data_IF_648776427167
#
_entry.id   IF_648776427167
#
_cell.length_a   1.000
_cell.length_b   1.000
_cell.length_c   1.000
_cell.angle_alpha   90.00
_cell.angle_beta   90.00
_cell.angle_gamma   90.00
#
_symmetry.space_group_name_H-M   'P 1'
#
loop_
_entity.id
_entity.type
_entity.pdbx_description
1 polymer ?
#
# COMPACT_ATOMS: atom_id res chain seq x y z
N UNK A 1 -5.19 2.73 4.68
CA UNK A 1 -6.79 2.55 4.42
C UNK A 1 -7.14 2.43 3.26
N UNK A 2 -7.42 2.14 2.01
CA UNK A 2 -7.78 1.87 0.75
C UNK A 2 -7.65 0.61 0.43
N UNK A 3 -6.41 -0.35 0.75
CA UNK A 3 -5.81 -1.68 0.43
C UNK A 3 -6.48 -1.82 1.25
N UNK A 4 -6.70 -1.98 2.57
CA UNK A 4 -8.04 -3.06 3.68
C UNK A 4 -8.40 -2.27 5.20
N UNK A 5 -9.76 -2.01 4.93
CA UNK A 5 -10.15 -0.89 5.42
C UNK A 5 -10.96 -1.58 7.30
N UNK A 6 -11.60 -2.74 6.77
CA UNK A 6 -12.10 -3.45 8.45
C UNK A 6 -11.63 -3.42 9.06
N UNK A 7 -12.03 -3.21 10.33
CA UNK A 7 -11.50 -3.47 11.87
C UNK A 7 -10.39 -4.41 12.19
N UNK A 8 -11.01 -5.95 11.81
CA UNK A 8 -10.17 -7.10 12.09
C UNK A 8 -8.52 -6.95 11.80
N UNK A 9 -8.23 -6.09 10.59
CA UNK A 9 -7.38 -6.14 9.74
C UNK A 9 -6.51 -4.84 10.59
N UNK A 10 -6.50 -4.91 12.07
CA UNK A 10 -5.43 -3.15 12.25
C UNK A 10 -4.26 -3.98 12.06
N UNK A 11 -4.04 -4.63 12.66
CA UNK A 11 -2.25 -5.32 12.62
C UNK A 11 -1.86 -5.09 11.28
N UNK A 12 -2.47 -5.22 9.87
CA UNK A 12 -2.19 -5.49 8.88
C UNK A 12 -1.99 -4.11 7.84
N UNK A 13 -2.87 -3.07 8.80
CA UNK A 13 -2.79 -1.53 7.94
C UNK A 13 -1.31 -1.02 8.81
N UNK A 14 -1.44 -1.11 10.29
CA UNK A 14 -0.08 -0.90 10.74
C UNK A 14 1.21 -1.26 10.26
N UNK A 15 0.85 -2.74 10.27
CA UNK A 15 2.59 -3.28 9.62
C UNK A 15 2.72 -2.91 8.08
N UNK A 16 1.22 -2.32 6.96
CA UNK A 16 1.96 -1.98 5.66
C UNK A 16 1.81 -0.81 5.74
N UNK A 17 1.30 0.23 6.43
CA UNK A 17 2.14 2.18 6.91
C UNK A 17 3.51 1.76 7.17
N UNK A 18 3.92 0.87 8.31
CA UNK A 18 5.59 0.76 8.41
C UNK A 18 6.32 0.89 7.27
N UNK A 19 6.40 -0.49 6.28
CA UNK A 19 6.12 -0.59 5.09
C UNK A 19 6.25 0.41 4.04
N UNK A 20 5.36 1.22 3.64
CA UNK A 20 5.01 2.21 2.95
C UNK A 20 6.32 2.99 3.14
N UNK A 21 5.92 3.39 4.32
CA UNK A 21 6.63 4.51 5.26
C UNK A 21 8.82 4.65 4.66
N UNK A 22 8.76 3.30 5.21
CA UNK A 22 10.47 2.88 4.75
C UNK A 22 10.87 2.98 3.25
N UNK A 23 9.70 2.18 2.41
CA UNK A 23 10.33 2.66 1.04
C UNK A 23 9.83 3.87 0.42
N UNK A 24 9.11 4.70 0.99
CA UNK A 24 9.32 6.04 0.30
C UNK A 24 10.60 6.46 0.90
N UNK A 25 11.03 6.09 2.28
CA UNK A 25 12.27 6.81 2.27
C UNK A 25 13.58 6.40 1.91
N UNK A 26 13.21 5.28 1.31
CA UNK A 26 14.46 4.62 0.61
C UNK A 26 14.12 4.95 -0.89
N UNK A 27 13.19 4.86 -1.28
CA UNK A 27 12.88 5.63 -3.02
C UNK A 27 13.39 6.81 -2.89
N UNK A 28 13.15 8.30 -2.18
CA UNK A 28 13.86 9.31 -1.88
C UNK A 28 15.46 9.33 -2.09
N UNK A 29 15.83 8.20 -1.03
CA UNK A 29 17.46 7.83 -1.23
C UNK A 29 18.24 7.34 -2.70
N UNK A 30 17.11 6.40 -3.51
CA UNK A 30 17.87 6.25 -4.95
C UNK A 30 17.65 7.58 -5.76
N UNK A 31 16.51 7.96 -5.46
CA UNK A 31 16.13 9.21 -6.45
C UNK A 31 16.79 10.55 -5.96
N UNK A 32 16.91 11.09 -5.22
CA UNK A 32 17.80 12.66 -4.24
C UNK A 32 18.73 12.46 -4.17
N UNK A 33 19.11 11.39 -3.02
CA UNK A 33 20.02 11.66 -2.09
C UNK A 33 21.59 11.19 -2.46
N UNK A 34 21.27 9.23 -2.65
CA UNK A 34 22.32 8.97 -2.98
C UNK A 34 22.80 9.09 -4.09
N UNK A 35 24.72 8.71 -4.01
CA UNK A 35 25.38 8.81 -5.58
C UNK A 35 25.70 7.06 -5.89
N UNK A 36 25.40 6.66 -7.09
CA UNK A 36 25.69 5.41 -7.39
C UNK A 36 26.64 4.51 -6.83
N UNK A 37 27.62 5.09 -6.67
CA UNK A 37 28.21 4.22 -5.82
C UNK A 37 27.99 3.81 -4.37
N UNK A 38 27.27 4.53 -3.48
CA UNK A 38 26.82 4.52 -2.07
C UNK A 38 25.69 3.70 -2.50
N UNK A 39 24.73 3.89 -3.16
CA UNK A 39 23.50 3.04 -3.69
C UNK A 39 23.98 1.87 -3.97
N UNK A 40 25.21 1.13 -5.01
CA UNK A 40 25.46 0.04 -5.05
C UNK A 40 25.50 -0.92 -3.95
N UNK A 41 26.55 -0.31 -3.19
CA UNK A 41 26.76 -0.60 -1.60
C UNK A 41 25.36 -0.58 -0.56
N UNK A 42 24.85 -0.35 -0.90
CA UNK A 42 23.20 -0.42 0.20
C UNK A 42 22.19 -1.81 -0.89
N UNK A 43 22.37 -1.68 -2.39
CA UNK A 43 21.95 -2.96 -2.77
C UNK A 43 22.47 -4.03 -2.19
N UNK A 44 24.16 -3.95 -2.53
CA UNK A 44 24.81 -4.78 -2.16
C UNK A 44 24.20 -5.38 -0.42
N UNK A 45 24.92 -4.68 0.93
CA UNK A 45 23.87 -4.81 2.04
C UNK A 45 23.11 -5.28 1.94
N UNK A 46 21.44 -5.02 1.07
CA UNK A 46 20.13 -5.63 0.90
C UNK A 46 20.47 -7.10 0.83
N UNK A 47 20.94 -7.14 -0.33
CA UNK A 47 21.26 -8.53 -1.17
C UNK A 47 21.89 -9.76 0.00
N UNK A 48 22.82 -9.15 0.86
CA UNK A 48 23.47 -9.83 1.63
C UNK A 48 22.63 -10.01 3.10
N UNK A 49 21.52 -9.42 3.26
CA UNK A 49 20.77 -9.14 4.29
C UNK A 49 21.74 -9.31 5.87
N UNK A 50 22.28 -8.85 5.94
CA UNK A 50 23.28 -8.44 7.55
C UNK A 50 23.77 -7.52 7.72
N UNK A 51 23.60 -7.55 8.92
CA UNK A 51 23.36 -6.46 10.17
C UNK A 51 24.95 -5.68 10.03
N UNK A 52 26.35 -6.79 9.71
CA UNK A 52 26.94 -6.64 9.15
C UNK A 52 27.73 -5.30 8.07
N UNK A 53 26.90 -5.53 7.04
CA UNK A 53 26.54 -5.11 6.02
C UNK A 53 26.36 -3.52 6.20
N UNK A 54 25.93 -3.07 7.08
CA UNK A 54 26.04 -1.83 7.76
C UNK A 54 26.99 -0.89 7.84
N UNK A 55 27.81 -1.49 8.46
CA UNK A 55 29.51 -1.04 8.52
C UNK A 55 30.20 0.12 7.47
N UNK A 56 29.73 -0.74 6.38
CA UNK A 56 30.09 -0.77 5.12
C UNK A 56 29.71 0.90 4.29
N UNK A 57 28.10 1.15 5.19
CA UNK A 57 27.31 2.32 4.68
C UNK A 57 27.46 3.62 5.33
N UNK A 58 27.07 4.59 4.32
CA UNK A 58 27.06 5.84 4.92
C UNK A 58 25.91 5.98 5.97
N UNK A 59 26.34 7.08 6.85
CA UNK A 59 25.37 7.22 8.18
C UNK A 59 24.35 7.08 8.18
N UNK A 60 23.58 8.28 7.10
CA UNK A 60 22.08 8.19 6.52
C UNK A 60 21.70 6.95 6.00
N UNK A 61 22.43 5.92 5.34
CA UNK A 61 21.57 4.96 4.56
C UNK A 61 21.68 4.06 5.84
N UNK A 62 22.32 4.20 6.80
CA UNK A 62 22.22 2.86 8.06
C UNK A 62 20.93 3.13 8.76
N UNK A 63 20.51 4.59 8.72
CA UNK A 63 19.16 4.45 9.22
C UNK A 63 17.92 3.59 8.46
N UNK A 64 18.33 3.60 7.22
CA UNK A 64 16.65 3.01 6.35
C UNK A 64 17.39 1.74 6.34
N UNK A 65 18.56 1.22 6.50
CA UNK A 65 18.94 -0.11 6.55
C UNK A 65 18.42 -0.71 7.49
N UNK A 66 18.64 -0.57 8.48
CA UNK A 66 18.40 -1.05 9.96
C UNK A 66 16.76 -0.69 10.60
N UNK A 67 16.09 0.70 9.94
CA UNK A 67 14.57 0.17 9.70
C UNK A 67 14.34 -0.91 8.96
N UNK A 68 14.66 -1.15 7.88
CA UNK A 68 13.76 -1.95 6.68
C UNK A 68 14.57 -3.52 7.11
N UNK A 69 15.43 -3.99 7.96
CA UNK A 69 16.43 -4.76 8.21
C UNK A 69 15.29 -5.12 9.98
N UNK A 70 15.35 -4.43 10.35
CA UNK A 70 14.33 -4.64 11.73
C UNK A 70 13.08 -5.09 11.46
N UNK A 71 12.31 -4.60 10.58
CA UNK A 71 10.79 -4.70 10.31
C UNK A 71 10.85 -5.74 9.51
N UNK A 72 11.52 -6.04 8.53
CA UNK A 72 11.91 -7.40 7.84
C UNK A 72 11.99 -8.74 8.68
N UNK A 73 12.75 -8.86 9.43
CA UNK A 73 13.20 -9.48 10.90
C UNK A 73 11.79 -9.82 11.63
N UNK A 74 11.19 -9.02 12.15
CA UNK A 74 10.36 -8.41 12.92
C UNK A 74 8.80 -9.22 11.80
N UNK A 75 8.73 -8.88 10.90
CA UNK A 75 7.65 -9.79 10.33
C UNK A 75 7.97 -11.12 9.94
N UNK A 76 9.23 -11.25 9.83
CA UNK A 76 9.34 -12.86 9.33
C UNK A 76 9.67 -13.55 10.34
N UNK A 77 9.54 -13.40 11.68
CA UNK A 77 9.30 -13.80 12.77
C UNK A 77 8.13 -13.95 13.19
N UNK A 78 6.96 -12.91 13.36
CA UNK A 78 5.74 -13.26 13.47
C UNK A 78 5.05 -13.93 12.25
N UNK A 79 5.42 -14.09 11.11
CA UNK A 79 4.76 -15.66 10.24
C UNK A 79 5.14 -16.68 10.14
N UNK A 80 6.78 -16.79 10.45
CA UNK A 80 7.35 -18.17 11.48
C UNK A 80 6.24 -18.46 12.93
N UNK A 81 6.12 -17.78 13.29
CA UNK A 81 5.36 -18.00 14.40
C UNK A 81 3.76 -18.70 14.49
N UNK A 82 3.18 -17.35 13.82
CA UNK A 82 1.86 -17.49 13.52
C UNK A 82 1.32 -18.84 12.42
N UNK A 83 2.06 -18.98 11.51
CA UNK A 83 1.59 -19.48 10.10
C UNK A 83 2.74 -20.63 9.86
N UNK A 84 3.89 -21.14 10.71
CA UNK A 84 4.72 -21.99 10.49
C UNK A 84 5.83 -21.74 8.71
N UNK A 85 5.52 -20.63 8.46
CA UNK A 85 6.44 -20.35 7.28
C UNK A 85 7.73 -19.72 7.45
N UNK A 86 8.55 -20.29 6.55
CA UNK A 86 9.85 -19.51 6.79
C UNK A 86 9.37 -18.50 5.36
N UNK A 87 9.56 -16.84 5.91
CA UNK A 87 9.82 -15.82 4.82
C UNK A 87 10.59 -15.27 4.47
N UNK A 88 11.92 -15.53 5.46
CA UNK A 88 13.27 -15.20 5.02
C UNK A 88 14.18 -15.53 4.06
N UNK A 89 13.58 -16.96 3.85
CA UNK A 89 14.04 -18.03 2.45
C UNK A 89 14.10 -16.76 1.41
N UNK A 90 12.84 -15.77 0.97
CA UNK A 90 11.97 -15.94 0.02
C UNK A 90 12.77 -13.86 -0.13
N UNK A 91 12.94 -13.44 1.18
CA UNK A 91 13.65 -12.53 1.07
C UNK A 91 15.12 -12.82 0.40
N UNK A 92 15.77 -14.03 0.60
CA UNK A 92 17.35 -14.15 -0.12
C UNK A 92 17.47 -14.63 -1.27
N UNK A 93 16.16 -14.62 -1.79
CA UNK A 93 15.84 -15.27 -3.10
C UNK A 93 15.83 -14.94 -4.37
N UNK A 94 15.82 -13.69 -3.90
CA UNK A 94 16.05 -12.61 -5.48
C UNK A 94 16.59 -12.08 -6.01
N UNK A 95 17.07 -12.85 -7.23
CA UNK A 95 17.60 -12.73 -8.04
C UNK A 95 16.98 -12.01 -9.29
N UNK A 96 16.80 -10.12 -8.76
CA UNK A 96 16.40 -9.54 -10.02
C UNK A 96 17.75 -8.33 -10.17
N UNK A 97 18.63 -8.81 -10.81
CA UNK A 97 19.61 -8.07 -11.61
C UNK A 97 18.93 -7.82 -12.69
N UNK A 98 18.64 -6.70 -13.03
CA UNK A 98 18.75 -5.81 -14.45
C UNK A 98 17.45 -5.15 -14.45
N UNK A 99 17.49 -3.51 -13.58
CA UNK A 99 16.68 -2.52 -13.78
C UNK A 99 17.56 -1.25 -13.50
N UNK A 100 18.63 -0.79 -14.31
CA UNK A 100 19.38 0.88 -13.67
C UNK A 100 18.07 1.36 -14.11
N UNK A 101 18.28 2.66 -13.45
CA UNK A 101 17.92 4.03 -13.94
C UNK A 101 15.87 4.40 -13.59
N UNK A 102 15.33 5.34 -13.00
CA UNK A 102 14.11 5.46 -12.98
C UNK A 102 13.60 5.93 -13.95
N UNK A 103 13.89 4.94 -14.68
CA UNK A 103 13.36 5.65 -16.12
C UNK A 103 11.43 5.81 -16.26
N UNK A 104 10.92 6.82 -16.29
CA UNK A 104 9.33 7.36 -16.00
C UNK A 104 8.96 6.16 -17.23
N UNK A 105 7.82 5.64 -16.99
CA UNK A 105 7.28 4.16 -18.12
C UNK A 105 7.07 5.23 -19.46
N UNK A 106 6.01 7.06 -19.22
CA UNK A 106 6.41 7.86 -20.41
C UNK A 106 7.80 8.48 -21.60
N UNK A 107 8.68 8.27 -20.58
CA UNK A 107 10.08 8.65 -21.39
C UNK A 107 10.96 7.51 -21.76
N UNK A 108 10.09 6.14 -20.99
CA UNK A 108 10.67 5.00 -21.64
C UNK A 108 10.09 4.63 -22.90
N UNK A 109 9.02 5.39 -22.76
CA UNK A 109 7.58 4.70 -23.96
C UNK A 109 8.33 5.52 -25.28
N UNK A 110 8.52 6.96 -25.48
CA UNK A 110 9.01 7.85 -26.50
C UNK A 110 10.12 7.65 -26.67
N UNK A 111 11.24 7.11 -26.11
CA UNK A 111 12.66 6.80 -26.24
C UNK A 111 12.06 5.51 -27.30
N UNK A 112 11.79 4.18 -26.74
CA UNK A 112 11.81 2.97 -27.33
C UNK A 112 11.13 2.85 -28.52
N UNK A 113 9.86 4.18 -28.66
CA UNK A 113 8.92 3.62 -29.75
C UNK A 113 9.12 5.17 -30.72
N UNK A 114 9.94 6.35 -30.31
CA UNK A 114 9.75 7.47 -31.09
C UNK A 114 9.10 8.46 -30.95
N UNK A 115 8.16 8.48 -29.77
CA UNK A 115 6.77 8.97 -30.03
C UNK A 115 6.75 9.81 -29.36
N UNK A 116 6.15 11.13 -29.75
CA UNK A 116 5.75 12.33 -28.85
C UNK A 116 4.93 11.81 -27.30
N UNK A 117 5.36 12.73 -26.25
CA UNK A 117 4.94 13.10 -24.69
C UNK A 117 3.44 12.26 -24.59
N UNK A 118 2.51 13.23 -25.45
CA UNK A 118 1.20 12.90 -25.53
C UNK A 118 0.53 11.54 -26.06
N UNK A 119 1.80 11.06 -26.92
CA UNK A 119 1.50 10.14 -27.54
C UNK A 119 1.80 8.75 -26.93
N UNK A 120 2.82 9.02 -26.46
CA UNK A 120 3.47 8.18 -24.63
C UNK A 120 1.99 8.07 -23.95
N UNK A 121 1.80 9.15 -23.15
CA UNK A 121 0.87 8.85 -22.14
C UNK A 121 -0.25 8.19 -22.60
N UNK A 122 -1.20 8.51 -24.04
CA UNK A 122 -2.35 7.61 -24.37
C UNK A 122 -2.12 6.37 -24.36
N UNK A 123 -0.37 5.85 -24.98
CA UNK A 123 -0.22 4.68 -24.93
C UNK A 123 -0.37 3.86 -23.63
N UNK A 124 0.56 4.90 -22.80
CA UNK A 124 0.45 4.18 -20.93
C UNK A 124 -1.44 4.16 -20.48
N UNK A 125 -2.25 5.11 -20.84
CA UNK A 125 -3.28 5.19 -20.27
C UNK A 125 -3.89 3.66 -21.11
N UNK A 126 -4.28 3.69 -22.16
CA UNK A 126 -4.14 2.41 -22.45
C UNK A 126 -3.74 1.12 -22.32
N UNK A 127 -2.75 0.78 -21.68
CA UNK A 127 -1.70 -0.18 -20.60
C UNK A 127 -2.97 0.21 -19.54
N UNK A 128 -2.77 1.01 -19.46
CA UNK A 128 -3.20 0.84 -17.66
C UNK A 128 -5.19 0.38 -17.63
N UNK A 129 -5.72 1.23 -18.81
CA UNK A 129 -7.21 0.40 -18.87
C UNK A 129 -7.50 -1.31 -19.78
N UNK A 130 -6.40 -1.55 -20.46
CA UNK A 130 -6.19 -3.20 -20.65
C UNK A 130 -6.00 -3.70 -19.13
N UNK A 131 -4.97 -3.37 -18.70
CA UNK A 131 -4.66 -4.45 -17.31
C UNK A 131 -5.66 -3.95 -16.32
N UNK A 132 -6.53 -2.91 -16.01
CA UNK A 132 -8.01 -3.06 -15.27
C UNK A 132 -8.89 -4.03 -15.78
N UNK A 133 -9.18 -4.30 -17.23
CA UNK A 133 -9.87 -5.46 -17.32
C UNK A 133 -9.42 -6.55 -17.42
N UNK A 134 -8.16 -6.95 -17.11
CA UNK A 134 -7.61 -8.31 -16.38
C UNK A 134 -7.83 -8.84 -15.58
N UNK A 135 -7.49 -7.25 -14.63
CA UNK A 135 -8.09 -7.36 -12.92
C UNK A 135 -9.24 -7.73 -12.45
N UNK A 136 -10.35 -6.99 -13.06
CA UNK A 136 -12.06 -7.14 -13.15
C UNK A 136 -12.38 -9.07 -13.52
N UNK A 137 -11.75 -9.10 -14.31
CA UNK A 137 -11.69 -10.59 -15.34
C UNK A 137 -11.13 -12.13 -14.25
N UNK A 138 -10.04 -11.80 -13.73
CA UNK A 138 -9.43 -12.01 -12.55
C UNK A 138 -10.73 -12.50 -11.56
N UNK A 139 -10.74 -11.19 -10.77
CA UNK A 139 -11.71 -10.63 -9.62
C UNK A 139 -12.84 -11.56 -9.99
N UNK A 140 -13.49 -11.25 -11.37
CA UNK A 140 -14.75 -12.37 -11.53
C UNK A 140 -14.77 -13.59 -11.26
N UNK A 141 -13.40 -14.12 -11.52
CA UNK A 141 -13.38 -16.10 -11.61
C UNK A 141 -13.27 -16.07 -10.05
N UNK A 142 -12.62 -15.73 -9.31
CA UNK A 142 -12.65 -15.69 -7.92
C UNK A 142 -14.10 -15.71 -6.97
N UNK A 143 -15.09 -15.06 -7.68
CA UNK A 143 -16.61 -15.46 -6.83
C UNK A 143 -17.28 -16.37 -6.18
N UNK A 144 -16.57 -17.38 -6.03
CA UNK A 144 -16.83 -18.42 -4.87
C UNK A 144 -16.90 -17.88 -3.46
N UNK A 145 -17.80 -18.11 -3.02
CA UNK A 145 -17.94 -17.49 -1.37
C UNK A 145 -16.62 -18.24 -0.63
N UNK A 146 -15.71 -18.86 -0.70
CA UNK A 146 -15.38 -19.82 0.13
C UNK A 146 -13.72 -19.89 -0.47
N UNK A 147 -13.17 -19.43 -1.61
CA UNK A 147 -11.88 -18.97 -2.16
C UNK A 147 -10.75 -19.01 -1.44
N UNK A 148 -9.72 -19.37 -1.25
CA UNK A 148 -8.90 -19.58 0.01
C UNK A 148 -7.71 -18.05 -1.02
N UNK A 149 -7.88 -17.64 -1.72
CA UNK A 149 -7.40 -16.72 -2.25
C UNK A 149 -7.79 -15.59 -2.64
N UNK A 150 -9.15 -15.26 -1.78
CA UNK A 150 -10.24 -14.58 -1.98
C UNK A 150 -9.39 -12.73 -1.18
N UNK A 151 -8.93 -12.87 -0.19
CA UNK A 151 -8.69 -12.28 -0.03
C UNK A 151 -7.27 -11.03 -0.14
N UNK A 152 -6.64 -11.95 -0.98
CA UNK A 152 -4.95 -11.30 -0.97
C UNK A 152 -6.06 -10.47 -2.39
N UNK A 153 -6.55 -11.33 -3.29
CA UNK A 153 -7.38 -10.52 -4.79
C UNK A 153 -7.50 -9.65 -4.21
N UNK A 154 -8.69 -9.35 -3.49
CA UNK A 154 -9.09 -8.15 -2.73
C UNK A 154 -8.52 -6.95 -2.43
N UNK A 155 -7.47 -7.08 -1.99
CA UNK A 155 -6.35 -6.65 -1.30
C UNK A 155 -5.58 -5.99 -3.08
N UNK A 156 -5.44 -7.03 -3.51
CA UNK A 156 -4.48 -6.52 -5.09
C UNK A 156 -5.41 -5.59 -6.04
N UNK A 157 -7.22 -5.86 -5.75
CA UNK A 157 -7.85 -5.15 -6.21
C UNK A 157 -7.82 -3.45 -5.49
N UNK A 158 -8.00 -3.60 -4.26
CA UNK A 158 -8.01 -2.35 -3.57
C UNK A 158 -6.64 -1.79 -3.77
N UNK A 159 -5.54 -2.42 -4.32
CA UNK A 159 -4.20 -1.60 -4.54
C UNK A 159 -4.43 -0.16 -5.22
N UNK A 160 -4.53 -1.16 -6.72
CA UNK A 160 -4.68 -0.78 -7.78
C UNK A 160 -6.15 0.69 -7.65
N UNK A 161 -7.50 0.62 -7.17
CA UNK A 161 -7.99 1.27 -6.90
C UNK A 161 -7.55 2.46 -6.08
N UNK A 162 -6.68 1.90 -4.97
CA UNK A 162 -5.78 3.08 -4.17
C UNK A 162 -4.81 4.24 -4.61
N UNK A 163 -4.17 3.21 -5.78
CA UNK A 163 -3.38 4.00 -6.60
C UNK A 163 -4.23 5.39 -7.80
N UNK A 164 -4.70 4.44 -8.40
CA UNK A 164 -6.02 5.58 -8.96
C UNK A 164 -6.14 6.43 -8.68
N UNK A 165 -7.06 6.49 -7.19
CA UNK A 165 -7.54 7.40 -6.16
C UNK A 165 -6.19 8.62 -5.82
N UNK A 166 -5.28 8.22 -5.57
CA UNK A 166 -4.61 8.90 -5.38
C UNK A 166 -4.09 9.65 -6.62
N UNK A 167 -3.33 9.50 -7.48
CA UNK A 167 -2.74 9.35 -8.76
C UNK A 167 -3.55 10.43 -10.01
N UNK A 168 -5.02 10.41 -9.79
CA UNK A 168 -5.98 10.52 -10.76
C UNK A 168 -6.02 12.08 -10.84
N UNK A 169 -5.50 12.83 -9.98
CA UNK A 169 -5.52 14.72 -9.76
C UNK A 169 -4.06 15.21 -9.36
N UNK A 170 -2.94 14.22 -9.83
CA UNK A 170 -2.00 14.44 -10.00
C UNK A 170 -1.27 13.74 -8.76
N UNK A 171 -0.20 14.66 -8.32
CA UNK A 171 0.91 13.54 -7.24
C UNK A 171 -0.19 13.75 -6.21
N UNK A 172 -1.19 12.52 -5.23
CA UNK A 172 -1.81 12.62 -4.42
C UNK A 172 -0.90 12.35 -3.27
N UNK A 173 0.31 12.05 -2.82
CA UNK A 173 1.70 11.72 -1.91
C UNK A 173 2.71 12.58 -1.80
N UNK A 174 3.33 13.15 -2.70
CA UNK A 174 4.00 14.84 -2.71
C UNK A 174 3.63 15.59 -2.41
N UNK A 175 1.86 15.81 -2.45
CA UNK A 175 1.78 17.26 -2.34
C UNK A 175 0.74 17.33 -1.17
N UNK A 176 1.00 18.40 -0.23
CA UNK A 176 0.50 18.73 1.09
C UNK A 176 -0.79 19.29 1.12
N UNK A 177 -1.69 19.31 -0.56
CA UNK A 177 -2.29 20.04 -0.45
C UNK A 177 -3.05 19.56 -1.77
N UNK A 178 -4.73 19.99 -1.46
CA UNK A 178 -5.62 19.45 -2.64
C UNK A 178 -6.71 18.56 -2.48
N UNK A 179 -7.19 17.65 -3.59
CA UNK A 179 -7.75 16.76 -3.16
C UNK A 179 -7.89 15.16 -2.24
N UNK A 180 -6.83 14.85 -2.19
CA UNK A 180 -5.84 13.56 -1.69
C UNK A 180 -6.21 13.88 -0.20
N UNK A 181 -6.00 15.50 0.54
CA UNK A 181 -5.65 15.71 2.17
C UNK A 181 -7.33 16.28 2.36
N UNK A 182 -8.11 16.82 1.94
CA UNK A 182 -9.72 16.89 1.81
C UNK A 182 -10.17 15.33 2.21
N UNK A 183 -9.84 14.48 1.10
CA UNK A 183 -10.58 13.26 1.47
C UNK A 183 -9.70 12.60 2.64
N UNK A 184 -8.40 12.54 2.90
CA UNK A 184 -8.03 11.50 4.41
C UNK A 184 -8.44 12.87 5.52
N UNK A 185 -8.94 14.00 5.33
CA UNK A 185 -9.71 15.18 6.50
C UNK A 185 -11.05 14.73 6.40
N UNK A 186 -11.86 14.10 5.77
CA UNK A 186 -12.95 13.59 5.84
C UNK A 186 -13.25 12.15 5.90
N UNK A 187 -12.12 11.56 6.08
CA UNK A 187 -12.32 9.88 6.22
C UNK A 187 -11.72 9.59 7.34
N UNK A 188 -10.58 10.37 8.02
CA UNK A 188 -10.09 10.00 9.36
C UNK A 188 -9.97 11.08 10.33
N UNK A 189 -10.61 12.55 9.96
CA UNK A 189 -10.48 13.49 10.82
C UNK A 189 -11.84 14.27 11.53
N UNK A 190 -12.79 13.78 10.57
CA UNK A 190 -13.96 14.53 10.98
C UNK A 190 -15.11 13.40 10.56
N UNK A 191 -15.62 12.93 11.88
CA UNK A 191 -16.65 12.03 12.32
C UNK A 191 -17.65 12.20 11.63
N UNK A 192 -18.74 11.11 11.39
CA UNK A 192 -19.88 11.63 10.88
C UNK A 192 -20.97 11.84 11.74
N UNK A 193 -21.78 12.80 11.58
CA UNK A 193 -22.67 13.69 12.63
C UNK A 193 -23.85 12.87 12.85
N UNK A 194 -23.75 12.23 13.80
CA UNK A 194 -25.27 11.43 14.28
C UNK A 194 -26.09 12.24 14.95
N UNK A 195 -27.21 12.30 14.10
CA UNK A 195 -28.42 12.70 14.81
C UNK A 195 -28.97 12.18 15.99
N UNK A 196 -28.76 12.81 16.80
CA UNK A 196 -29.54 12.10 17.95
C UNK A 196 -31.01 13.26 17.78
N UNK A 197 -31.77 11.80 17.21
CA UNK A 197 -33.35 11.54 17.50
C UNK A 197 -32.88 11.51 19.39
N UNK A 198 -33.73 13.18 19.68
CA UNK A 198 -34.45 12.85 20.76
C UNK A 198 -35.62 11.40 21.42
N UNK A 199 -34.98 10.49 21.87
CA UNK A 199 -35.81 9.59 22.28
C UNK A 199 -36.38 10.47 23.50
N UNK A 200 -37.70 10.71 23.33
CA UNK A 200 -38.87 11.87 24.13
C UNK A 200 -38.61 10.20 25.23
N UNK A 201 -37.89 10.14 26.21
CA UNK A 201 -38.35 9.09 27.44
C UNK A 201 -39.96 9.44 27.94
N UNK A 202 -40.35 11.24 27.88
CA UNK A 202 -41.73 10.88 27.92
C UNK A 202 -42.66 10.48 27.26
N UNK A 203 -42.41 9.97 26.44
CA UNK A 203 -43.66 8.94 25.11
C UNK A 203 -43.63 7.56 25.82
N UNK A 204 -43.17 6.92 26.43
CA UNK A 204 -42.84 5.78 26.71
C UNK A 204 -44.02 5.09 28.35
N UNK A 205 -43.82 6.92 28.65
CA UNK A 205 -44.59 6.67 30.03
C UNK A 205 -46.33 6.68 29.97
N UNK A 206 -46.50 7.35 28.35
CA UNK A 206 -48.02 7.09 28.67
C UNK A 206 -48.93 6.21 27.47
N UNK A 207 -48.56 5.05 27.60
CA UNK A 207 -49.33 4.14 27.23
C UNK A 207 -49.05 2.44 28.08
N UNK A 208 -49.83 2.24 29.29
CA UNK A 208 -49.57 0.99 29.47
C UNK A 208 -49.69 -0.14 29.33
N UNK A 209 -50.41 -0.11 27.99
CA UNK A 209 -51.68 -1.03 27.66
C UNK A 209 -50.82 -2.40 26.38
N UNK A 210 -49.52 -2.05 26.14
CA UNK A 210 -48.93 -3.36 25.18
C UNK A 210 -48.02 -4.37 25.64
N UNK A 211 -48.40 -4.20 27.03
CA UNK A 211 -47.21 -5.68 27.83
C UNK A 211 -47.70 -6.89 27.27
N UNK A 212 -49.19 -6.72 27.18
CA UNK A 212 -50.23 -7.97 27.07
C UNK A 212 -50.23 -8.79 25.91
N UNK A 213 -49.47 -8.77 25.05
CA UNK A 213 -49.66 -9.70 23.61
C UNK A 213 -48.31 -10.28 23.58
N UNK A 214 -46.98 -10.66 24.24
CA UNK A 214 -46.12 -10.67 23.90
C UNK A 214 -45.80 -11.46 25.08
N UNK A 215 -46.38 -12.80 25.48
CA UNK A 215 -46.31 -13.79 26.83
C UNK A 215 -46.69 -15.01 25.70
#
# INVERSE_FOLDING_TARGET
>A
MGIVFESQFSKCRKCLTKFVCILTAIDDMYDIYGSLDELELFTDAVNRWDLKAMEELPEYMKICYLAMFNFGNEIAYDVLKNHGLDVLSYIKEQDEIERGDVAKSIHCCMIKEGVAEEEARDRIKALISFSWKKLNEATAKINHRHHPARSIVTMSLNMARTAQSIFQHGDGIGTSIGITKDRLTSLIVKPIPIPIQHVNHQAMLQEPNLLLVAM
#
